data_IF_357288897880
#
_entry.id   IF_357288897880
#
_cell.length_a   1.000
_cell.length_b   1.000
_cell.length_c   1.000
_cell.angle_alpha   90.00
_cell.angle_beta   90.00
_cell.angle_gamma   90.00
#
_symmetry.space_group_name_H-M   'P 1'
#
loop_
_entity.id
_entity.type
_entity.pdbx_description
1 polymer ?
#
# COMPACT_ATOMS: atom_id res chain seq x y z
N UNK A 1 0.76 9.15 22.76
CA UNK A 1 2.12 8.14 22.78
C UNK A 1 1.04 6.94 22.28
N UNK A 2 -0.30 6.85 22.52
CA UNK A 2 -1.26 5.83 22.90
C UNK A 2 -1.59 5.46 21.33
N UNK A 3 -1.53 6.42 20.03
CA UNK A 3 -1.95 5.63 18.98
C UNK A 3 -0.50 4.72 18.46
N UNK A 4 0.66 5.20 18.35
CA UNK A 4 1.49 4.46 17.75
C UNK A 4 1.48 3.57 18.53
N UNK A 5 1.25 3.02 19.78
CA UNK A 5 1.56 1.36 20.94
C UNK A 5 0.44 0.74 19.97
N UNK A 6 -0.50 1.45 19.46
CA UNK A 6 -1.69 0.64 19.12
C UNK A 6 -1.40 0.10 17.60
N UNK A 7 -1.04 1.00 17.01
CA UNK A 7 -0.63 0.71 15.98
C UNK A 7 0.31 -0.27 15.42
N UNK A 8 1.50 -0.35 16.81
CA UNK A 8 2.64 -1.28 16.69
C UNK A 8 1.35 -2.66 17.09
N UNK A 9 1.06 -2.88 18.06
CA UNK A 9 0.30 -3.73 18.58
C UNK A 9 -0.41 -4.48 17.40
N UNK A 10 -1.17 -3.59 16.76
CA UNK A 10 -1.80 -4.19 15.23
C UNK A 10 -0.81 -4.82 14.58
N UNK A 11 -0.06 -4.12 13.92
CA UNK A 11 0.83 -4.66 13.11
C UNK A 11 1.92 -6.21 13.39
N UNK A 12 2.11 -6.29 14.60
CA UNK A 12 2.59 -7.21 15.04
C UNK A 12 1.77 -8.52 15.57
N UNK A 13 0.50 -8.12 15.33
CA UNK A 13 -0.11 -9.30 15.34
C UNK A 13 -1.02 -9.60 14.63
N UNK A 14 -1.13 -8.53 13.31
CA UNK A 14 -1.13 -9.13 11.58
C UNK A 14 0.04 -9.61 11.20
N UNK A 15 1.53 -9.13 11.18
CA UNK A 15 2.27 -9.91 11.08
C UNK A 15 2.75 -11.43 11.60
N UNK A 16 2.08 -11.75 12.87
CA UNK A 16 2.13 -12.94 13.39
C UNK A 16 1.08 -13.86 12.62
N UNK A 17 0.13 -13.24 12.34
CA UNK A 17 -0.79 -13.96 11.75
C UNK A 17 -0.38 -14.41 10.55
N UNK A 18 -0.25 -13.50 9.66
CA UNK A 18 0.98 -13.79 8.18
C UNK A 18 2.28 -14.65 8.61
N UNK A 19 2.52 -15.20 9.55
CA UNK A 19 3.48 -16.02 9.79
C UNK A 19 3.26 -17.17 9.42
N UNK A 20 2.21 -17.14 10.55
CA UNK A 20 1.57 -18.80 10.65
C UNK A 20 0.82 -18.79 9.35
N UNK A 21 0.25 -18.47 8.14
CA UNK A 21 0.06 -18.25 7.10
C UNK A 21 0.54 -17.89 5.67
N UNK A 22 1.96 -18.19 5.76
CA UNK A 22 2.72 -17.32 4.73
C UNK A 22 2.25 -16.90 3.70
N UNK A 23 0.86 -17.84 2.88
CA UNK A 23 0.58 -17.37 1.75
C UNK A 23 0.31 -15.98 1.71
N UNK A 24 -0.91 -15.34 3.06
CA UNK A 24 -0.68 -14.04 2.99
C UNK A 24 -0.05 -12.94 2.66
N UNK A 25 1.28 -13.12 3.00
CA UNK A 25 2.52 -12.48 2.53
C UNK A 25 2.86 -12.86 0.71
N UNK A 26 2.32 -13.57 -0.12
CA UNK A 26 3.16 -13.75 -1.23
C UNK A 26 2.59 -12.64 -2.23
N UNK A 27 1.16 -11.51 -2.09
CA UNK A 27 0.77 -10.69 -2.66
C UNK A 27 2.02 -9.23 -2.53
N UNK A 28 2.18 -9.67 -1.34
CA UNK A 28 3.37 -8.81 -0.96
C UNK A 28 4.78 -8.64 -2.03
N UNK A 29 4.92 -10.13 -0.97
CA UNK A 29 6.82 -10.41 -2.04
C UNK A 29 6.53 -10.20 -3.49
N UNK A 30 5.21 -10.41 -4.62
CA UNK A 30 5.13 -10.56 -5.37
C UNK A 30 5.04 -8.93 -6.25
N UNK A 31 4.77 -8.18 -4.96
CA UNK A 31 4.64 -6.78 -5.17
C UNK A 31 5.98 -6.12 -5.36
N UNK A 32 6.67 -6.46 -4.11
CA UNK A 32 8.25 -6.06 -4.02
C UNK A 32 9.13 -6.67 -4.93
N UNK A 33 9.28 -7.61 -5.24
CA UNK A 33 9.63 -8.46 -6.62
C UNK A 33 9.81 -7.85 -8.20
N UNK A 34 8.14 -7.63 -8.26
CA UNK A 34 8.04 -6.92 -9.31
C UNK A 34 8.42 -5.18 -9.41
N UNK A 35 8.06 -4.82 -8.23
CA UNK A 35 8.35 -3.27 -8.27
C UNK A 35 10.09 -2.88 -8.53
N UNK A 36 11.16 -4.01 -7.57
CA UNK A 36 11.94 -4.67 -8.08
C UNK A 36 12.53 -4.46 -9.46
N UNK A 37 12.43 -5.17 -9.77
CA UNK A 37 12.60 -5.72 -11.41
C UNK A 37 12.17 -4.15 -12.50
N UNK A 38 11.01 -3.89 -11.92
CA UNK A 38 10.63 -2.62 -12.80
C UNK A 38 11.06 -1.37 -12.68
N UNK A 39 12.15 -0.79 -11.70
CA UNK A 39 13.11 -0.51 -10.84
C UNK A 39 14.25 -0.48 -11.59
N UNK A 40 14.50 -1.68 -11.56
CA UNK A 40 15.89 -2.18 -12.49
C UNK A 40 15.99 -2.05 -13.88
N UNK A 41 15.14 -2.41 -14.62
CA UNK A 41 14.58 -2.20 -15.91
C UNK A 41 14.37 -0.30 -16.28
N UNK A 42 14.15 -0.01 -15.07
CA UNK A 42 14.01 2.01 -15.95
C UNK A 42 15.69 2.34 -15.22
N UNK A 43 16.30 1.95 -14.46
CA UNK A 43 17.49 2.25 -13.81
C UNK A 43 18.79 1.87 -15.39
N UNK A 44 18.30 1.16 -16.22
CA UNK A 44 19.62 0.88 -16.87
C UNK A 44 19.67 1.87 -18.28
N UNK A 45 18.19 2.87 -18.53
CA UNK A 45 18.20 3.40 -19.20
C UNK A 45 19.05 4.98 -18.42
N UNK A 46 18.40 4.86 -17.51
CA UNK A 46 19.51 6.40 -16.40
C UNK A 46 21.10 6.11 -16.84
N UNK A 47 21.28 5.08 -16.08
CA UNK A 47 22.68 4.40 -16.14
C UNK A 47 23.13 5.37 -17.50
N UNK A 48 22.88 4.48 -18.46
CA UNK A 48 23.17 4.99 -20.00
C UNK A 48 23.39 6.48 -20.44
N UNK A 49 22.29 7.46 -19.80
CA UNK A 49 22.61 8.80 -19.88
C UNK A 49 23.98 9.66 -19.08
N UNK A 50 23.59 8.92 -17.63
CA UNK A 50 24.98 9.41 -17.15
C UNK A 50 26.70 8.99 -17.37
N UNK A 51 26.37 7.71 -18.01
CA UNK A 51 27.84 7.51 -18.60
C UNK A 51 28.55 8.18 -20.23
N UNK A 52 27.62 8.74 -20.41
CA UNK A 52 27.16 9.76 -21.84
C UNK A 52 26.75 11.28 -21.51
N UNK A 53 27.25 12.10 -21.17
CA UNK A 53 27.33 13.19 -20.68
C UNK A 53 26.49 14.61 -22.02
N UNK A 54 27.16 14.02 -23.38
CA UNK A 54 26.67 15.19 -24.72
C UNK A 54 25.18 14.39 -25.10
N UNK A 55 24.56 13.80 -24.26
CA UNK A 55 23.27 13.26 -24.63
C UNK A 55 22.22 13.95 -23.27
N UNK A 56 22.52 14.75 -22.50
CA UNK A 56 21.77 14.89 -21.67
C UNK A 56 20.43 15.48 -21.77
N UNK A 57 20.50 16.45 -22.44
CA UNK A 57 19.38 17.35 -22.83
C UNK A 57 17.95 16.73 -23.36
N UNK A 58 18.36 15.34 -24.67
CA UNK A 58 17.15 14.71 -24.95
C UNK A 58 16.87 13.28 -24.10
N UNK A 59 17.51 13.25 -23.02
CA UNK A 59 16.99 12.44 -22.45
C UNK A 59 16.46 12.69 -20.59
N UNK A 60 16.77 13.67 -20.39
CA UNK A 60 15.98 14.53 -19.42
C UNK A 60 14.42 13.91 -19.51
N UNK A 61 13.46 14.59 -20.48
CA UNK A 61 12.59 14.41 -21.18
C UNK A 61 12.36 12.97 -21.10
N UNK A 62 13.34 11.94 -21.66
CA UNK A 62 12.74 10.47 -20.98
C UNK A 62 12.97 9.99 -20.15
N UNK A 63 13.84 10.35 -19.43
CA UNK A 63 13.49 9.87 -18.00
C UNK A 63 13.03 10.36 -17.09
N UNK A 64 12.26 11.69 -17.44
CA UNK A 64 11.09 12.53 -16.76
C UNK A 64 10.17 11.89 -16.91
N UNK A 65 9.64 11.08 -18.23
CA UNK A 65 8.55 10.04 -18.50
C UNK A 65 8.44 9.19 -17.95
N UNK A 66 9.59 8.08 -18.38
CA UNK A 66 9.98 6.91 -17.28
C UNK A 66 9.45 6.85 -15.74
N UNK A 67 9.92 7.64 -15.13
CA UNK A 67 9.70 7.90 -13.86
C UNK A 67 8.90 8.26 -13.55
N UNK A 68 7.69 8.73 -14.70
CA UNK A 68 6.14 9.13 -13.78
C UNK A 68 5.85 7.98 -14.17
N UNK A 69 5.83 7.05 -15.16
CA UNK A 69 5.06 5.94 -15.45
C UNK A 69 5.84 4.59 -14.38
N UNK A 70 7.09 4.72 -14.09
CA UNK A 70 7.39 3.82 -13.03
C UNK A 70 6.09 4.01 -11.83
N UNK A 71 6.26 5.78 -11.37
CA UNK A 71 5.54 6.33 -10.02
C UNK A 71 4.17 5.63 -10.24
N UNK A 72 3.51 5.33 -11.51
CA UNK A 72 2.14 5.12 -11.81
C UNK A 72 1.86 3.60 -11.33
N UNK A 73 3.27 2.09 -12.63
CA UNK A 73 3.20 1.40 -12.15
C UNK A 73 3.19 1.18 -10.50
N UNK A 74 3.66 1.72 -9.81
CA UNK A 74 4.13 1.20 -8.27
C UNK A 74 2.80 1.24 -7.74
N UNK A 75 2.17 2.67 -7.97
CA UNK A 75 1.15 2.81 -7.44
C UNK A 75 -0.02 1.61 -7.65
N UNK A 76 -0.17 1.15 -8.78
CA UNK A 76 -0.91 0.18 -9.62
C UNK A 76 -1.06 -0.91 -9.09
N UNK A 77 0.67 -1.72 -9.24
CA UNK A 77 1.04 -2.74 -8.23
C UNK A 77 0.64 -2.97 -6.69
N UNK A 78 0.94 -1.60 -5.89
CA UNK A 78 0.33 -1.59 -4.56
C UNK A 78 -1.45 -1.66 -4.14
N UNK A 79 -1.96 -1.02 -5.32
CA UNK A 79 -3.21 -1.55 -5.08
C UNK A 79 -3.56 -2.95 -5.39
N UNK A 80 -2.97 -3.52 -6.34
CA UNK A 80 -3.49 -5.08 -6.82
C UNK A 80 -2.64 -5.57 -5.88
N UNK A 81 -1.91 -5.79 -5.03
CA UNK A 81 -1.12 -6.07 -3.61
C UNK A 81 -1.89 -6.40 -2.43
N UNK A 82 -2.53 -4.89 -2.09
CA UNK A 82 -3.59 -4.25 -1.40
C UNK A 82 -5.05 -4.95 -1.79
N UNK A 83 -5.64 -5.39 -2.66
CA UNK A 83 -6.66 -6.37 -3.48
C UNK A 83 -6.90 -7.57 -3.20
N UNK A 84 -5.92 -7.92 -3.03
CA UNK A 84 -5.28 -9.64 -2.92
C UNK A 84 -4.73 -9.99 -1.50
N UNK A 85 -4.37 -9.01 -0.70
CA UNK A 85 -4.62 -9.72 0.53
C UNK A 85 -5.75 -9.31 1.40
N UNK A 86 -6.50 -8.53 1.19
CA UNK A 86 -8.15 -8.14 1.47
C UNK A 86 -8.58 -9.26 1.06
N UNK A 87 -8.88 -9.68 0.35
CA UNK A 87 -9.33 -10.82 -0.61
C UNK A 87 -8.55 -12.50 0.59
N UNK A 88 -7.64 -12.46 0.56
CA UNK A 88 -7.25 -13.30 1.12
C UNK A 88 -7.20 -14.11 2.58
N UNK A 89 -7.50 -12.66 3.08
CA UNK A 89 -7.29 -11.97 4.15
C UNK A 89 -8.91 -12.20 5.03
N UNK A 90 -9.80 -11.97 4.14
CA UNK A 90 -11.03 -12.16 4.71
C UNK A 90 -11.17 -13.28 4.56
N UNK A 91 -10.82 -13.89 3.84
CA UNK A 91 -11.27 -15.88 3.70
C UNK A 91 -10.45 -16.26 5.17
N UNK A 92 -9.59 -15.49 6.00
CA UNK A 92 -9.11 -16.36 7.01
C UNK A 92 -10.21 -15.72 8.32
N UNK A 93 -10.39 -14.71 7.95
CA UNK A 93 -11.70 -14.05 8.99
C UNK A 93 -12.99 -14.66 9.10
N UNK A 94 -13.14 -15.59 8.13
CA UNK A 94 -14.27 -16.05 7.86
C UNK A 94 -14.22 -17.85 8.26
N UNK A 95 -12.80 -18.47 8.92
CA UNK A 95 -12.28 -19.57 8.96
C UNK A 95 -12.00 -20.10 7.58
N UNK A 96 -12.17 -19.98 6.58
CA UNK A 96 -12.10 -20.65 5.41
C UNK A 96 -10.23 -20.32 4.74
N UNK A 97 -10.09 -21.06 4.02
CA UNK A 97 -8.31 -21.20 3.54
C UNK A 97 -8.19 -20.04 2.82
N UNK A 98 -7.07 -19.39 2.75
CA UNK A 98 -7.12 -18.65 2.04
C UNK A 98 -6.72 -19.36 0.40
N UNK A 99 -7.34 -19.00 -0.85
CA UNK A 99 -7.32 -19.04 -1.73
C UNK A 99 -6.51 -18.43 -2.72
N UNK A 100 -5.04 -18.81 -3.06
CA UNK A 100 -4.64 -17.55 -4.35
C UNK A 100 -5.44 -17.75 -5.45
N UNK A 101 -5.53 -19.13 -6.24
CA UNK A 101 -5.98 -19.41 -7.45
C UNK A 101 -7.61 -18.37 -7.37
N UNK A 102 -8.30 -18.52 -6.10
CA UNK A 102 -10.10 -17.71 -6.20
C UNK A 102 -9.23 -16.11 -6.57
N UNK A 103 -8.54 -15.71 -5.17
CA UNK A 103 -8.52 -14.39 -5.29
C UNK A 103 -7.78 -13.90 -6.38
N UNK A 104 -6.64 -14.79 -7.39
CA UNK A 104 -6.51 -13.83 -8.54
C UNK A 104 -7.54 -13.95 -9.56
N UNK A 105 -8.27 -14.91 -9.68
CA UNK A 105 -8.91 -15.46 -10.87
C UNK A 105 -10.40 -13.85 -10.46
N UNK A 106 -10.61 -13.34 -9.62
CA UNK A 106 -11.47 -12.46 -8.80
C UNK A 106 -11.01 -10.79 -9.27
N UNK A 107 -9.26 -10.77 -9.20
CA UNK A 107 -8.80 -9.93 -9.36
C UNK A 107 -8.62 -9.46 -11.32
N UNK A 108 -8.55 -10.82 -11.51
CA UNK A 108 -8.74 -10.43 -13.01
C UNK A 108 -9.95 -9.57 -13.63
N UNK A 109 -10.83 -9.49 -12.98
CA UNK A 109 -12.20 -9.04 -13.30
C UNK A 109 -12.37 -7.19 -13.09
N UNK A 110 -11.42 -7.29 -11.94
CA UNK A 110 -11.47 -6.22 -11.21
C UNK A 110 -10.03 -5.08 -11.40
N UNK A 111 -9.33 -5.61 -12.52
CA UNK A 111 -7.65 -4.64 -12.17
C UNK A 111 -8.15 -3.54 -12.74
N UNK A 112 -8.73 -3.04 -13.75
CA UNK A 112 -8.87 -2.01 -14.73
C UNK A 112 -9.30 -0.83 -13.68
N UNK A 113 -10.64 -1.28 -13.22
CA UNK A 113 -10.67 -0.89 -12.18
C UNK A 113 -9.85 -0.17 -10.58
N UNK A 114 -9.25 -1.30 -10.28
CA UNK A 114 -8.12 -0.94 -9.29
C UNK A 114 -6.97 -0.18 -9.97
N UNK A 115 -6.42 -0.29 -10.99
CA UNK A 115 -5.66 0.51 -11.70
C UNK A 115 -6.14 2.12 -11.89
N UNK A 116 -7.25 2.08 -12.27
CA UNK A 116 -8.08 3.43 -12.05
C UNK A 116 -8.34 4.04 -11.00
N UNK A 117 -8.41 3.63 -10.12
CA UNK A 117 -8.02 4.20 -8.37
C UNK A 117 -6.94 4.14 -7.75
N UNK A 118 -5.70 3.32 -8.47
CA UNK A 118 -4.45 3.76 -8.38
C UNK A 118 -4.36 5.07 -8.58
N UNK A 119 -4.64 5.43 -9.85
CA UNK A 119 -4.37 6.56 -10.95
C UNK A 119 -5.05 7.73 -10.54
N UNK A 120 -6.27 7.66 -10.02
CA UNK A 120 -7.05 8.88 -9.47
C UNK A 120 -6.60 9.27 -8.11
N UNK A 121 -6.81 8.29 -6.95
CA UNK A 121 -6.31 8.62 -5.83
C UNK A 121 -5.21 9.83 -5.52
N UNK A 122 -4.42 9.85 -5.86
CA UNK A 122 -3.28 10.29 -5.91
C UNK A 122 -3.30 11.79 -6.73
N UNK A 123 -3.92 12.04 -7.52
CA UNK A 123 -4.84 13.17 -8.42
C UNK A 123 -5.43 13.90 -7.30
N UNK A 124 -6.65 13.34 -6.79
CA UNK A 124 -7.56 13.74 -5.76
C UNK A 124 -7.06 14.34 -4.91
N UNK A 125 -5.84 13.95 -4.17
CA UNK A 125 -4.74 14.64 -2.82
C UNK A 125 -4.25 16.14 -3.60
N UNK A 126 -3.91 16.01 -4.88
CA UNK A 126 -3.24 17.18 -5.08
C UNK A 126 -4.06 18.18 -5.78
N UNK A 127 -5.25 17.73 -6.42
CA UNK A 127 -6.22 18.72 -7.02
C UNK A 127 -7.84 18.72 -6.13
N UNK A 128 -7.86 18.56 -4.94
CA UNK A 128 -9.40 18.65 -3.85
C UNK A 128 -10.18 19.24 -4.79
N UNK A 129 -10.09 20.21 -5.71
CA UNK A 129 -11.32 20.50 -5.98
C UNK A 129 -11.95 19.57 -7.21
N UNK A 130 -11.12 19.04 -7.59
CA UNK A 130 -11.91 17.68 -8.88
C UNK A 130 -12.63 16.92 -8.38
N UNK A 131 -12.66 16.17 -7.28
CA UNK A 131 -13.50 15.28 -6.58
C UNK A 131 -14.77 15.85 -5.23
N UNK A 132 -14.93 17.16 -5.29
CA UNK A 132 -15.38 17.76 -4.20
C UNK A 132 -15.07 17.66 -2.85
N UNK A 133 -15.10 18.78 -2.49
CA UNK A 133 -14.68 19.03 -0.87
C UNK A 133 -15.20 17.97 0.16
N UNK A 134 -16.08 17.05 -0.11
CA UNK A 134 -16.57 16.10 0.42
C UNK A 134 -15.46 15.48 1.38
N UNK A 135 -15.62 15.87 2.92
CA UNK A 135 -14.77 15.36 3.82
C UNK A 135 -15.16 13.17 3.85
N UNK A 136 -16.27 13.15 3.36
CA UNK A 136 -16.63 11.91 3.06
C UNK A 136 -15.68 10.63 2.34
N UNK A 137 -15.36 11.22 0.84
CA UNK A 137 -14.46 11.03 0.18
C UNK A 137 -13.45 10.62 1.11
N UNK A 138 -12.61 11.55 1.84
CA UNK A 138 -11.21 11.30 2.26
C UNK A 138 -11.13 10.18 3.30
N UNK A 139 -12.07 9.65 4.26
CA UNK A 139 -13.02 8.41 4.46
C UNK A 139 -13.24 7.84 3.80
N UNK A 140 -14.04 7.27 2.90
CA UNK A 140 -14.39 6.31 2.03
C UNK A 140 -13.02 5.97 1.22
N UNK A 141 -12.10 6.58 0.65
CA UNK A 141 -11.27 6.18 -0.22
C UNK A 141 -10.62 5.12 0.35
N UNK A 142 -10.44 4.54 1.95
CA UNK A 142 -9.38 3.38 2.86
C UNK A 142 -10.35 2.30 2.66
N UNK A 143 -11.32 1.92 2.37
CA UNK A 143 -12.76 1.24 2.49
C UNK A 143 -13.00 1.01 1.05
N UNK A 144 -12.74 1.32 0.07
CA UNK A 144 -13.24 1.29 -1.58
C UNK A 144 -12.56 0.20 -2.00
N UNK A 145 -11.07 -0.43 -2.03
CA UNK A 145 -10.65 -1.63 -2.55
C UNK A 145 -11.24 -2.61 -1.50
N UNK A 146 -11.30 -2.90 -0.05
CA UNK A 146 -12.08 -3.99 0.47
C UNK A 146 -13.69 -4.03 -0.04
N UNK A 147 -14.25 -3.00 -0.20
CA UNK A 147 -15.72 -2.88 -0.70
C UNK A 147 -15.38 -3.38 -1.91
N UNK A 148 -14.62 -3.55 -2.73
CA UNK A 148 -14.97 -3.38 -4.35
C UNK A 148 -14.34 -5.04 -4.54
N UNK A 149 -13.41 -5.35 -3.97
CA UNK A 149 -13.06 -6.78 -3.75
C UNK A 149 -13.99 -7.75 -2.96
N UNK A 150 -14.06 -7.45 -2.12
CA UNK A 150 -15.02 -8.48 -1.47
C UNK A 150 -16.42 -8.65 -1.64
N UNK A 151 -17.38 -7.36 -2.06
CA UNK A 151 -18.57 -7.25 -2.62
C UNK A 151 -18.57 -7.78 -4.31
N UNK A 152 -17.67 -7.54 -5.12
CA UNK A 152 -17.57 -7.90 -6.44
C UNK A 152 -17.90 -6.80 -6.93
N UNK A 153 -17.63 -5.62 -6.52
CA UNK A 153 -18.49 -4.19 -6.91
C UNK A 153 -17.78 -3.62 -7.96
N UNK A 154 -17.93 -2.17 -9.25
CA UNK A 154 -17.62 -2.32 -10.04
C UNK A 154 -17.17 -0.81 -9.14
N UNK A 155 -16.27 -0.01 -10.17
CA UNK A 155 -15.41 1.04 -9.15
C UNK A 155 -16.61 2.52 -8.79
N UNK A 156 -17.44 2.70 -9.60
CA UNK A 156 -18.32 3.58 -9.39
C UNK A 156 -19.42 3.23 -7.94
N UNK A 157 -19.73 1.89 -7.94
CA UNK A 157 -20.50 1.33 -7.16
C UNK A 157 -19.62 1.05 -5.45
N UNK A 158 -18.74 0.18 -5.91
CA UNK A 158 -17.84 0.43 -4.35
C UNK A 158 -17.62 1.76 -3.62
N UNK A 159 -17.17 3.33 -4.57
CA UNK A 159 -17.32 4.41 -4.26
C UNK A 159 -18.81 4.75 -3.35
N UNK A 160 -19.66 4.71 -3.82
CA UNK A 160 -21.18 4.52 -3.66
C UNK A 160 -20.87 3.72 -2.33
N UNK A 161 -21.05 2.57 -2.21
CA UNK A 161 -21.22 1.63 -1.25
C UNK A 161 -20.34 1.93 0.32
N UNK A 162 -18.59 2.34 -0.13
CA UNK A 162 -17.88 2.99 0.64
C UNK A 162 -18.37 4.27 1.64
N UNK A 163 -19.22 4.98 0.82
CA UNK A 163 -19.38 6.21 1.01
C UNK A 163 -20.47 5.97 1.87
N UNK A 164 -21.61 4.96 2.05
CA UNK A 164 -22.47 5.00 2.90
C UNK A 164 -22.33 4.21 4.30
N UNK A 165 -21.37 3.71 3.79
CA UNK A 165 -20.05 2.77 5.28
C UNK A 165 -19.70 3.79 6.15
N UNK A 166 -19.11 4.78 5.04
CA UNK A 166 -18.52 5.90 5.96
C UNK A 166 -19.26 6.79 6.77
N UNK A 167 -20.74 6.79 6.35
CA UNK A 167 -21.20 7.65 6.69
C UNK A 167 -22.04 7.45 8.07
N UNK A 168 -21.95 5.64 8.42
CA UNK A 168 -22.62 5.28 8.64
C UNK A 168 -21.67 5.62 10.57
N UNK A 169 -22.52 5.53 11.85
CA UNK A 169 -21.79 6.23 13.03
C UNK A 169 -20.57 5.40 13.43
N UNK A 170 -20.24 4.18 13.28
CA UNK A 170 -19.83 2.93 13.19
C UNK A 170 -18.07 3.50 12.81
N UNK A 171 -17.80 4.55 12.07
CA UNK A 171 -16.86 4.82 11.60
C UNK A 171 -16.39 6.07 12.27
N UNK A 172 -16.69 6.94 13.22
CA UNK A 172 -16.79 7.71 14.37
C UNK A 172 -15.52 6.76 15.24
N UNK A 173 -15.37 5.33 15.69
CA UNK A 173 -14.71 4.87 15.76
C UNK A 173 -13.66 4.53 15.50
N UNK A 174 -13.34 5.18 13.71
CA UNK A 174 -12.49 5.11 13.26
C UNK A 174 -11.62 6.66 13.48
N UNK A 175 -11.55 7.49 14.13
CA UNK A 175 -10.65 8.61 14.64
C UNK A 175 -9.69 7.56 15.08
N UNK A 176 -9.94 6.59 16.05
CA UNK A 176 -8.55 5.81 16.49
C UNK A 176 -7.73 4.58 15.25
N UNK A 177 -7.92 5.15 13.98
CA UNK A 177 -7.28 4.82 12.58
C UNK A 177 -5.79 5.64 12.71
N UNK A 178 -6.24 6.73 13.44
CA UNK A 178 -4.47 7.22 13.47
C UNK A 178 -3.46 6.42 13.58
N UNK A 179 -3.73 5.12 14.90
CA UNK A 179 -2.35 4.47 15.37
C UNK A 179 -1.79 3.90 13.94
N UNK A 180 -2.64 2.79 13.38
CA UNK A 180 -1.87 2.24 11.89
C UNK A 180 -1.10 3.18 10.80
N UNK A 181 -2.29 4.12 10.63
CA UNK A 181 -1.32 5.05 9.53
C UNK A 181 -0.53 5.81 9.87
N UNK A 182 -0.71 5.93 11.39
CA UNK A 182 0.98 7.00 12.30
C UNK A 182 2.04 5.94 11.92
N UNK A 183 1.48 4.47 12.30
CA UNK A 183 2.75 3.90 12.47
C UNK A 183 3.13 3.24 10.87
N UNK A 184 2.40 3.46 10.21
CA UNK A 184 3.39 2.84 8.73
C UNK A 184 4.09 4.03 8.17
N UNK A 185 3.11 5.46 8.74
CA UNK A 185 4.24 6.83 8.11
C UNK A 185 5.70 6.63 8.97
N UNK A 186 5.71 6.31 10.41
CA UNK A 186 6.80 7.08 10.60
C UNK A 186 7.98 5.40 10.52
N UNK A 187 7.27 4.32 10.58
CA UNK A 187 8.18 2.99 9.74
C UNK A 187 8.54 3.02 8.41
N UNK A 188 7.72 3.64 7.69
CA UNK A 188 8.12 4.03 5.96
C UNK A 188 9.19 5.19 6.28
N UNK A 189 8.73 6.33 7.06
CA UNK A 189 9.70 7.42 6.49
C UNK A 189 11.35 7.35 7.72
N UNK A 190 11.62 6.01 8.65
CA UNK A 190 12.28 5.62 9.05
C UNK A 190 13.19 4.77 7.48
N UNK A 191 12.78 3.90 7.20
CA UNK A 191 13.35 2.89 6.16
C UNK A 191 13.67 3.98 4.80
N UNK A 192 12.82 5.04 4.86
CA UNK A 192 13.19 6.11 3.64
C UNK A 192 13.98 6.85 3.82
N UNK A 193 14.38 7.37 5.27
CA UNK A 193 15.22 8.35 5.96
C UNK A 193 16.97 7.29 5.77
N UNK A 194 16.96 6.10 6.07
CA UNK A 194 17.79 4.87 6.32
C UNK A 194 18.19 4.95 4.59
N UNK A 195 17.12 4.78 3.73
CA UNK A 195 17.59 3.89 2.41
C UNK A 195 18.40 5.24 2.30
N UNK A 196 17.75 6.69 2.24
CA UNK A 196 18.60 7.63 1.50
C UNK A 196 19.87 7.75 2.00
N UNK A 197 20.01 7.45 3.43
CA UNK A 197 21.53 7.48 4.11
C UNK A 197 22.17 6.45 3.57
N UNK A 198 22.04 5.19 3.38
CA UNK A 198 22.80 3.99 2.77
C UNK A 198 22.98 4.19 1.45
N UNK A 199 22.18 5.03 0.27
CA UNK A 199 22.21 5.01 -0.84
C UNK A 199 23.37 6.22 -1.09
N UNK A 200 23.30 7.37 -0.32
CA UNK A 200 24.36 8.57 -0.58
C UNK A 200 25.63 8.39 0.13
N UNK A 201 25.91 7.11 0.96
CA UNK A 201 27.12 7.01 1.55
C UNK A 201 27.81 5.63 0.26
N UNK A 202 26.88 4.87 0.03
CA UNK A 202 27.20 3.57 -1.17
C UNK A 202 27.94 4.30 -2.02
N UNK A 203 26.69 5.63 -3.07
CA UNK A 203 26.90 6.49 -3.91
C UNK A 203 28.39 7.16 -3.48
N UNK A 204 28.81 7.80 -2.87
CA UNK A 204 29.85 8.70 -2.79
C UNK A 204 31.21 8.07 -2.61
N UNK A 205 31.13 6.37 -2.36
CA UNK A 205 32.07 4.93 -2.03
C UNK A 205 32.28 4.60 -3.21
N UNK A 206 31.76 4.95 -4.21
CA UNK A 206 31.72 4.64 -5.55
C UNK A 206 32.31 5.54 -6.12
N UNK A 207 31.78 6.52 -6.18
CA UNK A 207 32.33 8.03 -6.50
C UNK A 207 33.48 8.33 -6.51
N UNK A 208 34.14 8.24 -5.16
CA UNK A 208 35.27 8.57 -4.87
C UNK A 208 36.15 7.51 -4.39
N UNK A 209 35.83 6.02 -4.92
CA UNK A 209 37.03 4.98 -5.01
C UNK A 209 37.90 4.88 -5.87
N UNK A 210 38.05 5.32 -7.07
CA UNK A 210 39.16 5.50 -7.78
C UNK A 210 39.09 6.81 -8.97
N UNK A 211 39.95 6.82 -9.80
CA UNK A 211 39.98 7.89 -11.58
C UNK A 211 38.62 8.14 -11.67
N UNK A 212 38.44 9.20 -11.77
CA UNK A 212 36.86 10.05 -12.15
C UNK A 212 36.62 9.17 -13.94
N UNK A 213 35.92 8.85 -13.82
CA UNK A 213 35.39 8.05 -15.40
C UNK A 213 33.64 8.48 -15.04
N UNK A 214 33.14 8.27 -16.37
CA UNK A 214 31.65 8.55 -17.10
C UNK A 214 30.99 6.87 -16.15
N UNK A 215 31.59 6.28 -16.27
CA UNK A 215 31.08 4.32 -15.94
C UNK A 215 31.15 4.78 -14.42
N UNK A 216 32.05 5.34 -13.85
CA UNK A 216 32.19 4.93 -12.22
C UNK A 216 31.14 6.51 -11.92
N UNK A 217 30.47 7.36 -12.49
CA UNK A 217 29.70 8.46 -11.77
C UNK A 217 28.65 7.72 -12.37
N UNK A 218 27.50 6.77 -13.45
CA UNK A 218 26.88 6.08 -13.29
C UNK A 218 26.56 4.98 -12.53
N UNK A 219 27.97 4.13 -12.20
CA UNK A 219 27.77 2.94 -11.22
C UNK A 219 27.75 3.67 -10.08
N UNK A 220 27.75 4.81 -9.50
CA UNK A 220 27.62 5.28 -8.03
C UNK A 220 26.10 5.87 -7.76
N UNK A 221 25.80 6.73 -8.66
CA UNK A 221 24.76 6.78 -8.98
C UNK A 221 23.50 5.83 -9.07
N UNK A 222 23.55 4.79 -10.06
CA UNK A 222 22.57 3.71 -10.34
C UNK A 222 22.82 2.87 -8.60
N UNK A 223 23.87 2.64 -7.77
CA UNK A 223 24.13 2.18 -6.54
C UNK A 223 23.28 2.63 -5.75
N UNK A 224 23.45 3.88 -5.43
CA UNK A 224 22.80 4.87 -4.37
C UNK A 224 20.96 4.67 -4.64
N UNK A 225 20.90 5.09 -5.96
CA UNK A 225 19.00 4.59 -6.42
C UNK A 225 18.41 3.44 -6.51
N UNK A 226 19.30 2.18 -6.20
CA UNK A 226 19.19 1.38 -6.34
C UNK A 226 18.58 0.73 -4.47
N UNK A 227 19.59 1.10 -4.11
CA UNK A 227 19.53 0.97 -2.63
C UNK A 227 18.58 1.70 -1.71
N UNK A 228 18.21 3.36 -2.24
CA UNK A 228 16.78 3.85 -2.14
C UNK A 228 15.59 3.20 -2.62
N UNK A 229 15.86 2.77 -4.04
CA UNK A 229 14.66 1.70 -4.07
C UNK A 229 13.79 1.11 -3.50
N UNK A 230 14.96 -0.10 -3.02
CA UNK A 230 14.91 -1.15 -1.92
C UNK A 230 14.19 -0.74 -0.90
N UNK A 231 15.19 -0.26 -0.04
CA UNK A 231 14.17 0.63 1.29
C UNK A 231 12.97 0.90 0.78
N UNK A 232 12.76 1.87 -0.24
CA UNK A 232 11.18 2.60 -0.65
C UNK A 232 10.47 1.45 -1.37
N UNK A 233 10.39 -0.03 -1.40
CA UNK A 233 9.51 -0.71 -1.96
C UNK A 233 9.28 -1.70 -0.85
N UNK A 234 10.47 -1.49 0.18
CA UNK A 234 9.93 -2.51 1.32
C UNK A 234 8.95 -2.03 2.31
N UNK A 235 9.47 -0.46 2.55
CA UNK A 235 8.55 0.47 3.21
C UNK A 235 6.84 0.26 2.93
N UNK A 236 6.88 0.50 1.70
CA UNK A 236 5.53 0.34 0.66
C UNK A 236 5.06 -1.00 0.96
N UNK A 237 5.73 -1.84 0.89
CA UNK A 237 5.15 -3.53 0.96
C UNK A 237 4.69 -3.42 2.05
N UNK A 238 5.58 -3.20 3.81
CA UNK A 238 4.67 -3.45 5.09
C UNK A 238 3.89 -2.66 5.03
N UNK A 239 3.69 -1.56 4.53
CA UNK A 239 2.25 -0.46 4.54
C UNK A 239 0.90 -1.11 3.94
N UNK A 240 1.65 -1.90 2.82
CA UNK A 240 0.26 -2.48 2.02
C UNK A 240 -0.72 -3.30 2.33
N UNK A 241 0.55 -4.41 3.12
CA UNK A 241 0.20 -5.17 4.41
C UNK A 241 -0.20 -4.70 4.95
N UNK A 242 0.10 -4.30 6.50
CA UNK A 242 -0.67 -3.29 7.01
C UNK A 242 -1.92 -3.11 6.98
N UNK A 243 -2.03 -2.20 5.73
CA UNK A 243 -3.38 -1.11 5.76
C UNK A 243 -3.82 -2.19 5.28
N UNK A 244 -3.94 -3.39 4.08
CA UNK A 244 -5.12 -4.19 4.00
C UNK A 244 -5.68 -4.85 5.08
N UNK A 245 -5.05 -5.46 5.68
CA UNK A 245 -5.15 -6.49 7.13
C UNK A 245 -6.04 -5.38 7.63
N UNK A 246 -5.88 -4.20 8.16
CA UNK A 246 -6.92 -3.59 9.00
C UNK A 246 -8.10 -3.18 8.13
N UNK A 247 -8.04 -2.45 7.13
CA UNK A 247 -9.27 -2.24 6.55
C UNK A 247 -10.10 -2.97 6.16
N UNK A 248 -9.23 -4.54 6.03
CA UNK A 248 -10.17 -5.52 5.74
C UNK A 248 -11.05 -5.79 7.04
N UNK A 249 -10.35 -5.96 8.06
CA UNK A 249 -10.76 -6.03 9.63
C UNK A 249 -12.19 -5.19 9.99
N UNK A 250 -11.86 -4.00 9.60
CA UNK A 250 -12.69 -2.73 9.40
C UNK A 250 -13.97 -3.17 8.73
N UNK A 251 -14.06 -3.04 7.21
CA UNK A 251 -15.18 -3.79 6.75
C UNK A 251 -15.41 -5.06 7.07
N UNK A 252 -15.33 -5.79 7.78
CA UNK A 252 -15.65 -7.21 7.92
C UNK A 252 -16.64 -6.50 9.37
N UNK A 253 -16.05 -6.13 10.07
CA UNK A 253 -16.84 -5.36 11.48
C UNK A 253 -17.94 -4.58 11.01
N UNK A 254 -17.85 -3.51 10.17
CA UNK A 254 -19.16 -2.92 9.83
C UNK A 254 -20.21 -3.72 8.87
N UNK A 255 -20.14 -4.62 8.34
CA UNK A 255 -20.64 -5.40 7.38
C UNK A 255 -21.44 -6.22 8.59
N UNK A 256 -21.11 -7.13 9.59
CA UNK A 256 -21.51 -8.10 10.77
C UNK A 256 -22.32 -6.48 11.51
N UNK A 257 -22.12 -5.64 11.74
CA UNK A 257 -23.04 -4.70 12.23
C UNK A 257 -23.92 -4.02 11.93
N UNK A 258 -23.83 -3.67 10.26
CA UNK A 258 -24.71 -3.82 9.66
C UNK A 258 -26.10 -4.69 9.73
N UNK A 259 -26.04 -5.66 9.35
CA UNK A 259 -26.13 -6.75 9.22
C UNK A 259 -27.07 -7.51 10.92
N UNK A 260 -26.08 -7.20 12.35
CA UNK A 260 -27.11 -6.83 13.42
C UNK A 260 -27.93 -5.76 13.49
N UNK A 261 -28.11 -4.53 13.24
CA UNK A 261 -29.07 -4.10 12.99
C UNK A 261 -30.24 -4.24 11.98
N UNK A 262 -29.89 -4.61 10.86
CA UNK A 262 -31.37 -5.53 10.06
C UNK A 262 -31.68 -6.51 11.24
N UNK A 263 -31.33 -7.48 11.67
CA UNK A 263 -32.17 -8.66 12.39
C UNK A 263 -32.36 -8.16 13.28
N UNK A 264 -32.38 -6.53 13.37
CA UNK A 264 -33.17 -5.97 14.94
C UNK A 264 -32.24 -6.81 16.00
N UNK A 265 -31.10 -7.35 16.41
CA UNK A 265 -30.31 -7.71 17.15
C UNK A 265 -29.59 -7.28 17.33
N UNK A 266 -29.50 -6.03 18.67
CA UNK A 266 -28.89 -4.98 19.41
C UNK A 266 -27.76 -5.86 20.16
N UNK A 267 -27.23 -6.83 20.05
CA UNK A 267 -26.22 -7.49 20.37
C UNK A 267 -24.78 -6.39 19.90
N UNK A 268 -24.20 -6.17 21.02
CA UNK A 268 -22.53 -5.43 20.87
C UNK A 268 -22.19 -6.60 19.91
N UNK A 269 -22.01 -6.14 18.76
CA UNK A 269 -21.19 -6.81 17.38
C UNK A 269 -19.76 -6.45 17.84
N UNK A 270 -19.04 -7.70 18.24
CA UNK A 270 -17.64 -7.46 18.94
C UNK A 270 -16.25 -7.49 17.43
N UNK A 271 -15.88 -6.78 17.70
CA UNK A 271 -14.51 -6.01 16.28
C UNK A 271 -13.83 -7.14 16.42
N UNK A 272 -13.43 -7.86 15.14
CA UNK A 272 -12.20 -8.87 14.66
C UNK A 272 -11.34 -9.01 15.51
N UNK A 273 -10.91 -10.10 16.02
CA UNK A 273 -9.85 -10.35 17.86
C UNK A 273 -8.60 -9.58 17.29
N UNK A 274 -7.99 -9.05 15.62
CA UNK A 274 -7.04 -8.46 15.87
C UNK A 274 -7.52 -6.88 16.27
N UNK A 275 -8.40 -6.42 15.43
CA UNK A 275 -9.12 -5.37 15.82
C UNK A 275 -9.19 -4.76 17.30
N UNK A 276 -9.96 -5.93 18.38
CA UNK A 276 -10.00 -5.53 19.63
C UNK A 276 -8.56 -5.78 20.40
N UNK A 277 -8.07 -6.42 20.08
CA UNK A 277 -6.66 -6.47 20.66
C UNK A 277 -5.72 -4.84 20.83
N UNK A 278 -6.00 -4.38 19.45
CA UNK A 278 -5.15 -2.89 18.98
C UNK A 278 -6.35 -2.03 19.75
N UNK A 279 -7.30 -2.19 19.84
CA UNK A 279 -8.62 -0.96 20.49
C UNK A 279 -8.42 -1.20 22.19
N UNK A 280 -7.41 -2.33 23.09
CA UNK A 280 -7.48 -2.87 24.28
C UNK A 280 -8.70 -3.38 24.77
N UNK A 281 -9.32 -3.72 23.85
CA UNK A 281 -10.63 -4.36 23.85
C UNK A 281 -10.66 -5.79 24.07
N UNK A 282 -9.24 -6.52 24.11
CA UNK A 282 -8.80 -7.45 24.92
C UNK A 282 -9.95 -8.47 25.67
N UNK A 283 -10.62 -9.76 25.33
CA UNK A 283 -11.01 -10.60 25.91
C UNK A 283 -10.44 -10.96 27.72
#
# INVERSE_FOLDING_TARGET
>A
MHTFQSGWVFFKSAWKTGQQERILFLPVQLFAALSLALTVLILIPVGAIFAQPATISLFIGLTGFLGIVWIFALLVLQRLAFALVSRMFSAQLTASRPDWKAATAQLQHSWLDLAALALTAPLAAVFPGLLGRDTSWRRAQYLVVPVMVLENLALGAGLLRAGQMAQAKLLRISDHYIGVRYFGRVVGGILWLGGLLLAVLVGNLVLNGGPDSGLRRAGGILAGLLIFAIFGITALAINAYAQAVYHTCLYTWAVRTEKAHLEMNQEHVQPPALLATALGLAP
#
